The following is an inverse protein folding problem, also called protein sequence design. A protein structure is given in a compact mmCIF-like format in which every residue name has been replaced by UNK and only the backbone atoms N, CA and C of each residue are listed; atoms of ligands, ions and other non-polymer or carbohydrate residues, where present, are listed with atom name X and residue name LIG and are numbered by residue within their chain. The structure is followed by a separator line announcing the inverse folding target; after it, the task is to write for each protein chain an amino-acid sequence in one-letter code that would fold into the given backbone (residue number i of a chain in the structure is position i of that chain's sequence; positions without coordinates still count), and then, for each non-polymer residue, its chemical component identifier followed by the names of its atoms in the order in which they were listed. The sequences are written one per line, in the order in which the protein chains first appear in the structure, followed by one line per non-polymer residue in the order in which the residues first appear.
data_IF_953409051123
#
_entry.id   IF_953409051123
#
_cell.length_a   1.000
_cell.length_b   1.000
_cell.length_c   1.000
_cell.angle_alpha   90.00
_cell.angle_beta   90.00
_cell.angle_gamma   90.00
#
_symmetry.space_group_name_H-M   'P 1'
#
loop_
_entity.id
_entity.type
_entity.pdbx_description
1 polymer ?
#
# COMPACT_ATOMS: atom_id res chain seq x y z
N UNK A 1 -13.02 -4.55 14.31
CA UNK A 1 -12.72 -3.57 15.57
C UNK A 1 -11.28 -2.64 14.24
N UNK A 2 -10.23 -3.49 14.07
CA UNK A 2 -9.36 -2.73 13.55
C UNK A 2 -9.68 -1.79 12.35
N UNK A 3 -10.24 -2.72 11.26
CA UNK A 3 -10.66 -2.41 10.19
C UNK A 3 -11.54 -0.82 10.07
N UNK A 4 -12.85 -1.01 11.06
CA UNK A 4 -13.52 0.11 11.23
C UNK A 4 -12.23 1.29 11.70
N UNK A 5 -11.51 1.32 12.82
CA UNK A 5 -10.35 1.93 13.04
C UNK A 5 -9.61 2.62 11.93
N UNK A 6 -8.99 1.79 11.11
CA UNK A 6 -8.46 2.38 9.55
C UNK A 6 -9.40 2.86 8.91
N UNK A 7 -10.49 2.40 8.74
CA UNK A 7 -11.79 3.82 7.87
C UNK A 7 -12.05 5.08 8.80
N UNK A 8 -12.04 5.05 9.69
CA UNK A 8 -12.87 5.99 10.55
C UNK A 8 -11.65 7.17 10.71
N UNK A 9 -10.30 6.88 10.68
CA UNK A 9 -8.93 7.84 10.90
C UNK A 9 -8.21 7.81 9.39
N UNK A 10 -8.45 7.14 8.62
CA UNK A 10 -8.18 7.30 6.89
C UNK A 10 -9.23 6.61 6.03
N UNK A 11 -9.84 7.46 5.73
CA UNK A 11 -10.74 7.16 4.46
C UNK A 11 -10.03 6.62 3.48
N UNK A 12 -8.77 7.29 2.97
CA UNK A 12 -8.40 7.48 1.98
C UNK A 12 -7.72 6.01 1.43
N UNK A 13 -7.68 5.32 2.01
CA UNK A 13 -7.32 3.69 2.50
C UNK A 13 -8.49 2.89 1.80
N UNK A 14 -9.01 3.11 1.71
CA UNK A 14 -10.89 2.16 0.90
C UNK A 14 -10.71 2.67 -0.78
N UNK A 15 -10.07 3.15 -1.19
CA UNK A 15 -9.94 3.67 -2.56
C UNK A 15 -8.41 3.05 -3.42
N UNK A 16 -7.31 2.59 -2.25
CA UNK A 16 -6.09 2.29 -2.53
C UNK A 16 -6.24 1.11 -3.47
N UNK A 17 -5.87 0.83 -4.81
CA UNK A 17 -5.53 -0.55 -5.46
C UNK A 17 -4.28 -0.94 -5.66
N UNK A 18 -4.42 -2.41 -5.24
CA UNK A 18 -3.18 -3.52 -5.44
C UNK A 18 -2.61 -3.42 -6.68
N UNK A 19 -1.99 -4.35 -7.10
CA UNK A 19 -0.95 -4.60 -8.37
C UNK A 19 -2.25 -5.06 -9.21
N UNK A 20 -2.77 -6.09 -9.43
CA UNK A 20 -4.48 -5.97 -10.12
C UNK A 20 -5.17 -5.73 -9.82
N UNK A 21 -5.36 -3.91 -9.54
CA UNK A 21 -6.31 -2.88 -9.97
C UNK A 21 -7.48 -3.07 -8.91
N UNK A 22 -7.02 -4.24 -7.61
CA UNK A 22 -8.50 -4.41 -7.03
C UNK A 22 -8.21 -3.31 -5.48
N UNK A 23 -9.24 -3.36 -5.31
CA UNK A 23 -9.89 -1.91 -3.31
C UNK A 23 -9.80 -3.11 -2.69
N UNK A 24 -10.01 -2.17 -1.37
CA UNK A 24 -9.70 -3.80 0.04
C UNK A 24 -11.45 -4.22 -0.20
N UNK A 25 -12.45 -3.81 -1.12
CA UNK A 25 -13.80 -3.71 -1.23
C UNK A 25 -14.05 -5.93 -2.37
N UNK A 26 -12.90 -5.84 -2.83
CA UNK A 26 -12.86 -6.85 -3.87
C UNK A 26 -12.49 -7.47 -3.05
N UNK A 27 -11.76 -7.88 -1.65
CA UNK A 27 -11.46 -9.17 -0.79
C UNK A 27 -12.60 -9.67 0.28
N UNK A 28 -13.83 -8.25 0.31
CA UNK A 28 -14.50 -8.99 1.56
C UNK A 28 -15.15 -10.30 1.21
N UNK A 29 -15.27 -10.87 0.13
CA UNK A 29 -16.11 -12.24 0.30
C UNK A 29 -15.02 -13.31 0.99
N UNK A 30 -13.41 -12.55 1.38
CA UNK A 30 -12.67 -13.89 2.39
C UNK A 30 -12.74 -13.03 3.86
N UNK A 31 -13.57 -12.12 4.30
CA UNK A 31 -13.32 -11.91 5.42
C UNK A 31 -14.22 -12.63 6.28
N UNK A 32 -13.85 -12.56 7.63
CA UNK A 32 -14.54 -13.43 8.85
C UNK A 32 -15.98 -13.03 8.45
N UNK A 33 -16.43 -11.98 8.58
CA UNK A 33 -17.93 -11.00 8.60
C UNK A 33 -18.01 -10.28 6.92
N UNK A 34 -18.21 -10.72 5.67
CA UNK A 34 -18.22 -10.02 4.76
C UNK A 34 -19.60 -9.63 4.37
N UNK A 35 -20.61 -9.48 5.08
CA UNK A 35 -21.44 -8.02 4.97
C UNK A 35 -21.23 -6.78 5.93
N UNK A 36 -20.69 -7.39 7.28
CA UNK A 36 -20.58 -6.07 7.87
C UNK A 36 -18.80 -5.75 7.35
N UNK A 37 -18.17 -6.27 6.66
CA UNK A 37 -16.87 -5.12 6.27
C UNK A 37 -17.44 -4.47 4.75
N UNK A 38 -18.35 -5.45 4.19
CA UNK A 38 -18.93 -4.93 2.90
C UNK A 38 -19.42 -3.29 3.10
N UNK A 39 -20.66 -3.45 3.78
CA UNK A 39 -21.33 -2.39 4.48
C UNK A 39 -20.45 -1.33 5.47
N UNK A 40 -19.51 -1.76 5.81
CA UNK A 40 -18.44 -0.40 6.38
C UNK A 40 -17.55 0.27 5.22
N UNK A 41 -17.03 -0.81 4.29
CA UNK A 41 -16.09 0.22 3.36
C UNK A 41 -17.09 1.09 2.40
N UNK A 42 -18.05 0.45 2.32
CA UNK A 42 -19.01 1.32 1.22
C UNK A 42 -19.63 2.83 1.95
N UNK A 43 -20.37 2.19 3.07
CA UNK A 43 -20.48 3.75 4.00
C UNK A 43 -19.07 4.47 4.04
N UNK A 44 -18.04 4.26 3.80
CA UNK A 44 -16.50 5.11 3.82
C UNK A 44 -16.11 5.30 2.55
N UNK A 45 -17.25 4.62 1.12
CA UNK A 45 -16.95 5.71 0.11
C UNK A 45 -16.35 4.47 -1.15
N UNK A 46 -16.17 3.57 -0.65
CA UNK A 46 -15.44 2.46 -1.34
C UNK A 46 -16.63 2.05 -2.72
N UNK A 47 -15.92 2.33 -3.85
CA UNK A 47 -16.89 1.95 -5.37
C UNK A 47 -17.42 0.08 -5.19
N UNK A 48 -18.35 0.00 -5.41
CA UNK A 48 -18.57 -1.55 -6.18
C UNK A 48 -19.04 -1.57 -7.32
N UNK A 49 -18.41 -0.95 -8.53
CA UNK A 49 -18.65 -1.07 -9.45
C UNK A 49 -16.82 -0.91 -10.32
N UNK A 50 -16.20 -0.56 -9.46
CA UNK A 50 -14.68 -0.84 -9.94
C UNK A 50 -14.33 -2.05 -10.27
N UNK A 51 -13.63 -1.95 -11.41
CA UNK A 51 -13.26 -2.80 -12.00
C UNK A 51 -11.95 -3.28 -12.10
N UNK A 52 -11.74 -4.68 -11.78
CA UNK A 52 -9.96 -4.99 -11.37
C UNK A 52 -9.44 -4.90 -12.37
N UNK A 53 -8.46 -5.31 -12.82
CA UNK A 53 -7.34 -5.58 -14.16
C UNK A 53 -7.96 -7.02 -14.89
N UNK A 54 -8.99 -8.24 -14.28
CA UNK A 54 -9.81 -8.77 -14.84
C UNK A 54 -10.58 -8.72 -15.06
N UNK A 55 -11.27 -7.40 -14.83
CA UNK A 55 -12.55 -6.90 -15.51
C UNK A 55 -13.91 -7.51 -14.35
N UNK A 56 -13.64 -7.80 -13.63
CA UNK A 56 -14.11 -8.28 -12.07
C UNK A 56 -14.50 -7.00 -11.51
N UNK A 57 -15.94 -7.04 -11.16
CA UNK A 57 -16.11 -6.38 -9.66
C UNK A 57 -16.04 -6.73 -8.17
N UNK A 58 -16.14 -6.06 -7.43
CA UNK A 58 -16.15 -6.59 -5.54
C UNK A 58 -17.31 -6.79 -5.49
N UNK A 59 -18.40 -7.43 -6.20
CA UNK A 59 -19.79 -7.94 -6.13
C UNK A 59 -19.54 -9.19 -6.31
N UNK A 60 -18.74 -9.79 -7.24
CA UNK A 60 -18.27 -10.98 -8.00
C UNK A 60 -17.56 -12.33 -7.23
N UNK A 61 -16.53 -11.37 -6.35
CA UNK A 61 -16.04 -11.89 -5.40
C UNK A 61 -16.65 -12.07 -3.77
N UNK A 62 -17.63 -11.27 -3.93
CA UNK A 62 -18.90 -12.01 -2.51
C UNK A 62 -19.13 -13.18 -3.06
N UNK A 63 -19.67 -13.34 -4.43
CA UNK A 63 -20.12 -14.79 -4.70
C UNK A 63 -19.01 -15.96 -5.28
N UNK A 64 -17.72 -15.69 -5.22
CA UNK A 64 -16.44 -16.23 -5.61
C UNK A 64 -15.58 -16.22 -4.87
N UNK A 65 -15.91 -16.36 -3.42
CA UNK A 65 -14.70 -15.33 -2.62
C UNK A 65 -13.03 -16.67 -2.65
N UNK A 66 -13.27 -17.50 -3.33
CA UNK A 66 -11.88 -18.51 -3.86
C UNK A 66 -11.48 -17.53 -4.30
N UNK A 67 -11.80 -16.58 -5.39
CA UNK A 67 -10.89 -16.42 -6.89
C UNK A 67 -10.32 -15.00 -6.22
N UNK A 68 -10.88 -14.42 -4.75
CA UNK A 68 -9.69 -13.31 -4.64
C UNK A 68 -8.91 -13.36 -3.59
N UNK A 69 -7.88 -14.47 -4.95
CA UNK A 69 -6.55 -14.45 -4.28
C UNK A 69 -5.73 -13.38 -4.02
N UNK A 70 -5.20 -13.55 -2.43
CA UNK A 70 -3.77 -12.13 -2.19
C UNK A 70 -3.24 -11.78 -2.85
N UNK A 71 -2.62 -10.64 -3.15
CA UNK A 71 -1.04 -11.36 -4.28
C UNK A 71 -0.05 -11.82 -3.51
N UNK A 72 0.06 -13.31 -3.82
CA UNK A 72 1.18 -14.30 -3.35
C UNK A 72 2.33 -13.23 -3.99
N UNK A 73 3.58 -12.93 -3.89
CA UNK A 73 4.72 -12.74 -4.36
C UNK A 73 4.64 -12.91 -6.19
N UNK A 74 4.16 -12.04 -7.25
CA UNK A 74 4.36 -12.30 -8.03
C UNK A 74 6.40 -11.96 -8.19
N UNK A 75 6.91 -13.02 -8.83
CA UNK A 75 7.68 -13.10 -9.83
C UNK A 75 8.12 -11.67 -10.56
N UNK A 76 9.06 -11.02 -10.33
CA UNK A 76 10.02 -10.27 -11.54
C UNK A 76 9.03 -9.85 -12.53
N UNK A 77 7.46 -9.10 -12.46
CA UNK A 77 6.91 -8.67 -13.32
C UNK A 77 7.86 -6.77 -13.87
N UNK A 78 7.96 -6.94 -14.97
CA UNK A 78 9.15 -6.24 -15.18
C UNK A 78 8.18 -4.68 -15.83
N UNK A 79 7.80 -3.24 -14.66
CA UNK A 79 7.40 -2.67 -15.03
C UNK A 79 5.44 -2.20 -15.37
N UNK A 80 4.94 -2.83 -14.25
CA UNK A 80 3.43 -2.17 -13.41
C UNK A 80 3.70 -0.12 -13.68
N UNK A 81 3.00 0.10 -14.46
CA UNK A 81 2.46 1.61 -14.76
C UNK A 81 1.79 1.86 -12.98
N UNK A 82 1.42 2.41 -12.31
CA UNK A 82 0.88 3.04 -11.09
C UNK A 82 0.54 3.87 -11.68
N UNK A 83 -1.08 4.56 -11.96
CA UNK A 83 -1.44 5.53 -11.63
C UNK A 83 -2.26 5.61 -10.08
N UNK A 84 -1.35 6.19 -9.31
CA UNK A 84 -2.06 6.76 -7.95
C UNK A 84 -2.97 8.26 -8.53
N UNK A 85 -3.87 8.88 -8.33
CA UNK A 85 -4.53 9.84 -8.27
C UNK A 85 -3.76 11.74 -8.37
N UNK A 86 -3.23 11.73 -9.34
CA UNK A 86 -2.75 13.33 -9.00
C UNK A 86 -1.32 13.35 -9.78
N UNK A 87 -0.98 13.44 -10.75
CA UNK A 87 0.16 13.48 -11.70
C UNK A 87 1.14 12.53 -11.60
N UNK A 88 1.34 11.97 -13.20
CA UNK A 88 2.95 10.86 -13.69
C UNK A 88 2.43 9.74 -12.91
N UNK A 89 2.45 8.67 -13.45
CA UNK A 89 2.35 7.65 -12.83
C UNK A 89 4.03 7.20 -12.43
N UNK A 90 4.10 6.57 -11.45
CA UNK A 90 5.31 6.43 -10.88
C UNK A 90 5.95 5.41 -11.70
N UNK A 91 6.96 5.36 -12.60
CA UNK A 91 7.49 4.39 -13.13
C UNK A 91 9.20 3.94 -12.51
N UNK A 92 9.11 2.74 -11.23
CA UNK A 92 9.92 2.54 -10.46
C UNK A 92 10.84 1.50 -11.42
N UNK A 93 11.80 1.96 -12.09
CA UNK A 93 13.23 1.57 -12.59
C UNK A 93 14.53 1.69 -11.73
N UNK A 94 15.28 0.73 -11.79
CA UNK A 94 16.80 1.46 -11.83
C UNK A 94 17.56 2.63 -12.11
N UNK A 95 17.11 3.00 -13.62
CA UNK A 95 17.77 4.19 -14.04
C UNK A 95 16.95 5.55 -13.61
N UNK A 96 15.33 5.38 -13.26
CA UNK A 96 14.75 6.06 -12.82
C UNK A 96 15.06 6.82 -10.87
N UNK A 97 15.70 5.50 -10.28
CA UNK A 97 16.21 5.95 -9.10
C UNK A 97 17.28 6.57 -8.71
N UNK A 98 18.27 6.17 -10.52
CA UNK A 98 19.04 6.69 -10.08
C UNK A 98 19.08 8.39 -10.32
N UNK A 99 18.47 8.78 -11.88
CA UNK A 99 17.86 9.96 -11.82
C UNK A 99 17.04 10.98 -10.64
N UNK A 100 16.69 10.23 -9.99
CA UNK A 100 15.57 10.69 -8.51
C UNK A 100 16.94 11.02 -7.39
N UNK A 101 17.75 10.09 -7.19
CA UNK A 101 18.88 10.33 -6.41
C UNK A 101 19.71 11.31 -7.12
N UNK A 102 20.21 12.05 -8.24
CA UNK A 102 21.05 12.51 -8.98
C UNK A 102 20.37 14.14 -8.83
N UNK A 103 18.72 14.35 -9.11
CA UNK A 103 18.48 15.48 -8.78
C UNK A 103 17.74 15.90 -7.24
N UNK A 104 18.11 14.59 -6.55
CA UNK A 104 17.84 14.69 -4.48
C UNK A 104 16.44 14.77 -4.59
N UNK A 105 15.67 14.45 -5.47
CA UNK A 105 13.58 14.18 -5.79
C UNK A 105 13.68 13.03 -4.29
N UNK A 106 14.05 13.57 -3.62
CA UNK A 106 13.62 12.98 -1.87
C UNK A 106 12.15 13.09 -2.18
N UNK A 107 11.34 13.42 -2.79
CA UNK A 107 9.61 13.33 -2.72
C UNK A 107 9.07 12.09 -3.73
N UNK A 108 9.88 12.35 -4.81
CA UNK A 108 9.89 10.48 -5.69
C UNK A 108 10.41 9.50 -4.83
N UNK A 109 11.71 9.61 -4.21
CA UNK A 109 11.95 8.74 -3.61
C UNK A 109 11.41 7.78 -2.62
N UNK A 110 10.65 9.35 -1.72
CA UNK A 110 9.97 8.50 -0.72
C UNK A 110 8.92 7.89 -1.18
N UNK A 111 7.82 8.32 -2.54
CA UNK A 111 7.38 7.82 -3.40
C UNK A 111 7.19 6.09 -3.34
N UNK A 112 8.73 5.70 -3.66
CA UNK A 112 9.18 4.39 -3.81
C UNK A 112 8.76 4.00 -2.80
N UNK A 113 9.10 4.06 -1.87
CA UNK A 113 8.80 3.72 -0.28
C UNK A 113 7.35 3.20 -0.47
N UNK A 114 6.40 4.45 -0.67
CA UNK A 114 5.34 3.98 0.15
C UNK A 114 4.66 3.04 -0.87
N UNK A 115 5.12 2.99 -2.55
CA UNK A 115 4.58 2.04 -3.01
C UNK A 115 5.07 0.87 -3.02
N UNK A 116 5.92 0.42 -1.95
CA UNK A 116 5.96 -1.03 -1.57
C UNK A 116 7.83 -1.50 -2.19
N UNK A 117 8.04 -0.28 -3.34
CA UNK A 117 9.37 -0.83 -3.72
C UNK A 117 10.62 -0.03 -2.82
N UNK A 118 10.51 -0.22 -1.70
CA UNK A 118 11.97 0.62 -0.49
C UNK A 118 12.86 -0.59 -0.91
N UNK A 119 13.07 -1.57 -1.09
CA UNK A 119 13.70 -2.66 -1.36
C UNK A 119 14.90 -2.00 -2.59
N UNK A 120 14.24 -1.67 -3.46
CA UNK A 120 14.97 -1.36 -4.25
C UNK A 120 15.91 -0.04 -4.49
N UNK A 121 15.57 0.36 -3.13
CA UNK A 121 16.41 1.68 -2.66
C UNK A 121 17.82 1.27 -2.03
N UNK A 122 17.88 0.12 -1.12
CA UNK A 122 18.84 -0.60 -0.20
C UNK A 122 20.10 -0.77 -1.01
N UNK A 123 19.87 -1.09 -2.64
CA UNK A 123 20.92 -1.45 -3.21
C UNK A 123 21.75 0.33 -3.85
N UNK A 124 21.06 1.21 -3.85
CA UNK A 124 21.81 2.22 -4.41
C UNK A 124 22.22 3.23 -3.19
N UNK A 125 23.11 4.31 -3.39
CA UNK A 125 24.03 5.10 -2.89
C UNK A 125 24.01 6.19 -3.26
N UNK A 126 24.84 7.25 -2.34
CA UNK A 126 24.80 8.77 -3.09
C UNK A 126 26.21 9.00 -1.86
N UNK A 127 26.66 10.23 -2.65
CA UNK A 127 27.36 11.20 -1.82
C UNK A 127 26.36 12.45 -1.10
N UNK A 128 25.87 13.03 -1.69
CA UNK A 128 24.78 13.90 -1.26
C UNK A 128 24.61 13.85 0.08
N UNK A 129 24.89 14.62 1.50
CA UNK A 129 24.72 14.56 2.39
C UNK A 129 22.68 13.62 2.84
N UNK A 130 21.96 14.77 2.51
CA UNK A 130 20.60 14.75 2.35
C UNK A 130 20.07 13.72 2.19
N UNK A 131 20.50 12.82 0.71
CA UNK A 131 19.83 11.49 0.03
C UNK A 131 20.68 10.15 0.81
N UNK A 132 22.34 10.19 1.06
CA UNK A 132 22.56 9.57 1.93
C UNK A 132 22.07 9.10 3.17
N UNK A 133 21.50 10.47 4.11
CA UNK A 133 20.87 10.14 5.23
C UNK A 133 19.26 9.71 4.81
N UNK A 134 18.34 9.95 3.56
CA UNK A 134 17.59 9.61 3.34
C UNK A 134 17.44 7.66 3.23
N UNK A 135 18.63 7.47 2.36
CA UNK A 135 18.99 5.86 2.19
C UNK A 135 19.00 5.11 3.26
N UNK A 136 19.82 5.97 4.55
CA UNK A 136 20.37 5.39 5.32
C UNK A 136 19.22 4.85 6.11
N UNK A 137 17.71 5.59 6.23
CA UNK A 137 16.58 5.73 7.03
C UNK A 137 15.66 4.50 6.17
N UNK A 138 15.69 4.51 5.25
CA UNK A 138 14.57 3.40 4.33
C UNK A 138 14.83 2.15 4.99
N UNK A 139 15.42 1.30 5.64
CA UNK A 139 15.31 0.22 6.45
C UNK A 139 14.05 0.33 7.46
N UNK A 140 14.44 1.20 8.33
CA UNK A 140 13.76 1.55 9.56
C UNK A 140 12.62 2.00 8.95
N UNK A 141 11.93 2.83 8.11
CA UNK A 141 10.37 3.21 7.80
C UNK A 141 9.79 1.84 7.40
N UNK A 142 10.92 0.87 6.35
CA UNK A 142 10.37 -0.48 5.81
C UNK A 142 9.70 -1.43 6.98
N UNK A 143 10.25 -1.48 8.24
CA UNK A 143 10.22 -2.36 9.35
C UNK A 143 9.01 -2.03 9.89
N UNK A 144 8.93 -0.33 10.19
CA UNK A 144 7.69 0.27 10.50
C UNK A 144 6.06 -0.11 9.80
N UNK A 145 6.31 -0.13 8.52
CA UNK A 145 5.05 -0.73 7.50
C UNK A 145 4.84 -1.91 7.56
N UNK A 146 6.00 -2.78 7.76
CA UNK A 146 5.80 -4.36 8.04
C UNK A 146 5.01 -4.69 9.64
N UNK A 147 5.51 -3.59 10.51
CA UNK A 147 4.98 -3.43 11.47
C UNK A 147 3.36 -3.41 12.12
N UNK A 148 3.35 -2.44 11.20
CA UNK A 148 1.84 -2.20 10.82
C UNK A 148 0.57 -2.56 9.89
N UNK A 149 1.34 -3.52 8.97
CA UNK A 149 0.67 -4.76 8.22
C UNK A 149 0.51 -5.45 9.26
N UNK A 150 1.32 -6.08 9.87
CA UNK A 150 1.46 -7.41 11.01
C UNK A 150 0.58 -6.79 11.91
N UNK A 151 0.08 -5.38 12.52
CA UNK A 151 -0.86 -4.97 13.67
C UNK A 151 -2.02 -5.44 12.64
N UNK A 152 -2.52 -5.11 11.86
CA UNK A 152 -3.46 -5.12 10.80
C UNK A 152 -4.21 -6.42 10.28
N UNK A 153 -3.45 -7.24 9.89
CA UNK A 153 -3.33 -8.83 10.22
C UNK A 153 -3.69 -9.35 11.66
N UNK A 154 -3.40 -9.11 12.37
CA UNK A 154 -3.53 -9.88 13.37
C UNK A 154 -4.54 -9.25 14.32
N UNK A 155 -5.20 -8.07 13.66
CA UNK A 155 -6.27 -7.26 14.64
C UNK A 155 -5.34 -6.91 16.24
N UNK A 156 -4.52 -6.20 16.23
CA UNK A 156 -4.14 -5.34 17.28
C UNK A 156 -4.14 -4.00 17.08
N UNK A 157 -4.84 -3.28 17.69
CA UNK A 157 -4.94 -2.08 17.73
C UNK A 157 -3.70 -1.07 17.97
N UNK A 158 -3.34 -2.17 19.71
CA UNK A 158 -2.29 -1.65 20.13
C UNK A 158 -1.11 -1.02 19.65
N UNK A 159 -0.80 -2.19 18.89
CA UNK A 159 0.51 -2.23 18.59
C UNK A 159 0.57 -1.20 17.12
N UNK A 160 -0.80 -1.21 16.64
CA UNK A 160 -1.19 0.03 15.38
C UNK A 160 -0.39 1.31 15.79
N UNK A 161 -1.58 1.59 16.68
CA UNK A 161 -1.47 3.33 17.21
C UNK A 161 0.13 3.56 17.71
N UNK A 162 1.10 2.42 18.67
CA UNK A 162 1.92 2.68 19.17
C UNK A 162 3.25 3.20 17.63
N UNK A 163 2.79 2.28 16.68
CA UNK A 163 3.28 2.37 15.39
C UNK A 163 3.07 3.65 14.52
N UNK A 164 2.00 4.32 14.51
CA UNK A 164 1.89 5.57 13.69
C UNK A 164 1.76 6.61 14.63
N UNK A 165 2.34 6.60 15.92
CA UNK A 165 2.54 7.50 16.72
C UNK A 165 3.58 8.65 16.03
N UNK A 166 3.47 9.80 16.62
CA UNK A 166 4.16 10.85 16.10
C UNK A 166 5.97 10.39 16.74
N UNK A 167 6.95 10.87 16.02
CA UNK A 167 6.87 11.60 14.49
C UNK A 167 7.12 11.00 13.55
N UNK A 168 5.94 9.57 13.33
CA UNK A 168 5.68 8.91 12.08
C UNK A 168 4.68 9.60 11.22
N UNK A 169 5.22 9.52 9.58
CA UNK A 169 4.21 10.75 9.26
C UNK A 169 2.80 9.69 9.08
N UNK A 170 1.60 9.95 8.72
CA UNK A 170 0.14 9.27 8.58
C UNK A 170 0.15 8.92 7.18
N UNK A 171 1.05 9.11 6.56
CA UNK A 171 0.98 8.39 5.01
C UNK A 171 1.64 6.80 5.41
N UNK A 172 2.21 6.85 6.33
CA UNK A 172 2.51 5.57 6.57
C UNK A 172 1.32 4.29 6.88
N UNK A 173 -0.02 4.96 6.69
CA UNK A 173 -1.35 3.84 6.34
C UNK A 173 -1.91 3.88 5.40
N UNK A 174 -1.03 4.33 4.15
CA UNK A 174 -1.27 4.30 2.61
C UNK A 174 -0.09 3.66 2.09
N UNK A 175 0.66 3.25 2.89
CA UNK A 175 1.98 2.72 2.66
C UNK A 175 1.69 1.32 1.80
N UNK A 176 2.03 0.82 1.41
CA UNK A 176 2.24 -0.49 0.43
C UNK A 176 3.40 -1.58 0.96
N UNK A 177 2.68 -2.69 0.97
CA UNK A 177 3.85 -3.47 1.61
C UNK A 177 4.67 -4.46 0.01
N UNK A 178 5.60 -5.15 0.04
CA UNK A 178 6.43 -5.72 -0.61
C UNK A 178 5.34 -6.76 -1.79
N UNK A 179 4.11 -7.00 -1.59
CA UNK A 179 2.87 -7.30 -2.29
C UNK A 179 2.20 -5.92 -3.43
N UNK A 180 1.93 -4.64 -2.51
CA UNK A 180 1.41 -3.93 -2.92
C UNK A 180 0.43 -3.74 -2.76
N UNK A 181 -0.19 -4.53 -0.96
CA UNK A 181 -1.26 -4.09 -0.51
C UNK A 181 -1.28 -3.28 0.54
N UNK A 182 -2.49 -2.64 0.68
CA UNK A 182 -2.62 -1.79 1.94
C UNK A 182 -2.58 -2.38 3.26
N UNK A 183 -2.44 -1.88 4.45
CA UNK A 183 -2.52 -2.00 6.18
C UNK A 183 -4.42 -2.77 5.81
N UNK A 184 -5.04 -2.17 5.25
CA UNK A 184 -6.45 -2.47 4.96
C UNK A 184 -6.91 -3.14 3.98
#
# INVERSE_FOLDING_TARGET
EMARWLVDNYPGTVTVRDREGRTPLHYCGRCRDPDWMWSTLRQAGADAALLDLHGRTPTYYMEHPQEAKLPTTPNNTPGGRFTSGGNAGLVVKPANIRIWIHDRDLGRLRDVIWEGYGDKLRTETSQHPSVKQFLAGVPYVMGTIKDVHTAAVNNDPILLRKRTEDPVPREILLAKDKNGLTPL
#
